data_IF_820319130473
#
_entry.id   IF_820319130473
#
_cell.length_a   1.000
_cell.length_b   1.000
_cell.length_c   1.000
_cell.angle_alpha   90.00
_cell.angle_beta   90.00
_cell.angle_gamma   90.00
#
_symmetry.space_group_name_H-M   'P 1'
#
loop_
_entity.id
_entity.type
_entity.pdbx_description
1 polymer ?
#
# COMPACT_ATOMS: atom_id res chain seq x y z
N UNK A 1 -16.26 19.62 15.63
CA UNK A 1 -16.03 18.55 16.98
C UNK A 1 -14.46 18.55 17.06
N UNK A 2 -14.41 19.08 17.98
CA UNK A 2 -13.10 19.00 18.30
C UNK A 2 -12.29 17.42 18.60
N UNK A 3 -10.99 17.04 18.08
CA UNK A 3 -10.92 15.62 18.39
C UNK A 3 -10.53 15.19 19.28
N UNK A 4 -11.23 13.85 20.11
CA UNK A 4 -11.07 13.61 21.66
C UNK A 4 -10.28 12.23 21.33
N UNK A 5 -9.65 12.18 22.32
CA UNK A 5 -8.77 10.79 23.00
C UNK A 5 -9.09 9.97 24.05
N UNK A 6 -9.40 8.58 23.92
CA UNK A 6 -9.66 8.05 25.28
C UNK A 6 -8.93 7.33 25.50
N UNK A 7 -8.17 7.17 26.97
CA UNK A 7 -6.64 6.58 27.44
C UNK A 7 -7.59 5.89 28.63
N UNK A 8 -8.00 4.61 28.48
CA UNK A 8 -8.78 3.71 29.39
C UNK A 8 -9.70 4.70 30.03
N UNK A 9 -10.08 4.83 31.57
CA UNK A 9 -10.97 6.15 31.88
C UNK A 9 -10.79 7.40 31.45
N UNK A 10 -9.85 8.29 30.84
CA UNK A 10 -9.15 9.36 30.70
C UNK A 10 -9.72 9.59 29.21
N UNK A 11 -10.31 10.86 29.60
CA UNK A 11 -10.69 11.28 27.90
C UNK A 11 -10.25 12.77 27.52
N UNK A 12 -9.40 13.03 26.37
CA UNK A 12 -8.46 14.30 26.52
C UNK A 12 -9.42 14.78 25.03
N UNK A 13 -9.20 16.27 24.91
CA UNK A 13 -9.92 16.66 23.57
C UNK A 13 -8.31 17.59 23.32
N UNK A 14 -8.05 17.32 21.92
CA UNK A 14 -7.34 17.40 21.40
C UNK A 14 -7.24 18.60 20.84
N UNK A 15 -6.41 19.81 21.03
CA UNK A 15 -6.20 20.69 20.17
C UNK A 15 -4.67 20.84 19.02
N UNK A 16 -5.28 21.92 18.53
CA UNK A 16 -3.98 22.35 17.55
C UNK A 16 -2.50 22.00 18.35
N UNK A 17 -2.10 22.49 19.03
CA UNK A 17 -0.73 22.33 20.45
C UNK A 17 -0.39 21.21 21.13
N UNK A 18 -1.48 20.17 20.97
CA UNK A 18 -1.14 19.28 21.74
C UNK A 18 -0.92 18.00 20.95
N UNK A 19 0.31 17.64 21.27
CA UNK A 19 0.49 15.67 21.11
C UNK A 19 0.22 15.19 22.24
N UNK A 20 -0.12 13.52 22.46
CA UNK A 20 -0.31 13.10 23.41
C UNK A 20 0.43 11.29 23.11
N UNK A 21 1.77 11.41 23.47
CA UNK A 21 2.89 10.62 23.33
C UNK A 21 2.87 9.50 24.46
N UNK A 22 1.99 8.19 23.97
CA UNK A 22 1.99 7.07 24.94
C UNK A 22 4.08 6.20 24.97
N UNK A 23 4.07 5.94 25.63
CA UNK A 23 5.09 4.77 25.47
C UNK A 23 4.94 3.63 26.52
N UNK A 24 5.56 2.24 25.91
CA UNK A 24 5.59 1.18 26.97
C UNK A 24 6.72 1.47 28.10
N UNK A 25 5.81 1.46 28.83
CA UNK A 25 6.57 0.93 30.64
C UNK A 25 7.12 -0.78 30.55
N UNK A 26 7.94 -0.99 30.47
CA UNK A 26 8.74 -2.16 30.16
C UNK A 26 9.57 -2.57 29.33
N UNK A 27 9.86 -3.90 29.50
CA UNK A 27 10.64 -4.43 28.20
C UNK A 27 9.82 -5.08 26.89
N UNK A 28 10.47 -4.32 25.95
CA UNK A 28 9.92 -4.30 24.57
C UNK A 28 9.54 -5.83 23.98
N UNK A 29 10.15 -6.91 24.72
CA UNK A 29 10.20 -8.47 24.34
C UNK A 29 9.28 -9.26 25.37
N UNK A 30 8.61 -9.10 26.29
CA UNK A 30 7.68 -9.54 27.05
C UNK A 30 6.15 -9.86 26.24
N UNK A 31 5.68 -10.83 26.50
CA UNK A 31 4.47 -11.07 25.70
C UNK A 31 3.71 -11.15 26.86
N UNK A 32 2.67 -10.30 26.40
CA UNK A 32 1.43 -10.74 27.69
C UNK A 32 0.35 -9.48 26.96
N UNK A 33 -0.49 -9.17 27.55
CA UNK A 33 -1.46 -8.37 27.11
C UNK A 33 -1.27 -6.94 27.69
N UNK A 34 -0.95 -7.14 28.89
CA UNK A 34 -0.14 -5.77 29.73
C UNK A 34 0.60 -5.03 28.95
N UNK A 35 1.56 -5.62 27.52
CA UNK A 35 2.27 -4.82 26.78
C UNK A 35 1.58 -4.62 25.69
N UNK A 36 0.49 -4.67 25.61
CA UNK A 36 -0.39 -4.35 24.17
C UNK A 36 -1.05 -3.13 24.09
N UNK A 37 -0.79 -2.20 23.39
CA UNK A 37 -1.96 -0.89 22.74
C UNK A 37 -2.96 -1.40 22.48
N UNK A 38 -4.54 -1.23 22.70
CA UNK A 38 -5.67 -1.31 21.65
C UNK A 38 -6.30 -0.10 21.11
N UNK A 39 -6.02 0.01 20.02
CA UNK A 39 -7.06 1.38 19.29
C UNK A 39 -7.93 0.73 18.13
N UNK A 40 -9.12 1.62 18.61
CA UNK A 40 -9.77 1.58 18.00
C UNK A 40 -10.10 2.50 16.91
N UNK A 41 -10.59 2.11 15.71
CA UNK A 41 -10.41 3.66 14.84
C UNK A 41 -11.92 2.45 13.84
N UNK A 42 -13.24 3.81 13.85
CA UNK A 42 -14.14 3.71 12.95
C UNK A 42 -13.99 1.82 12.58
N UNK A 43 -14.55 1.43 14.05
CA UNK A 43 -14.86 -0.20 14.61
C UNK A 43 -13.71 -1.37 14.12
N UNK A 44 -12.47 -0.87 13.44
CA UNK A 44 -11.53 -1.82 13.68
C UNK A 44 -10.63 -1.30 14.84
N UNK A 45 -9.84 -2.29 15.35
CA UNK A 45 -8.60 -2.22 16.08
C UNK A 45 -7.95 -2.86 16.08
N UNK A 46 -6.70 -2.26 15.76
CA UNK A 46 -5.52 -2.44 16.00
C UNK A 46 -4.55 -2.61 16.77
N UNK A 47 -3.52 -3.60 17.31
CA UNK A 47 -3.04 -3.66 18.51
C UNK A 47 -1.27 -3.54 18.12
N UNK A 48 -0.80 -2.83 19.08
CA UNK A 48 0.24 -2.03 18.93
C UNK A 48 1.31 -2.63 20.14
N UNK A 49 2.25 -3.60 20.27
CA UNK A 49 3.63 -3.94 20.94
C UNK A 49 4.58 -2.64 21.27
N UNK A 50 5.34 -2.35 20.17
CA UNK A 50 6.70 -1.77 20.32
C UNK A 50 6.37 -0.24 19.70
N UNK A 51 7.34 0.59 20.33
CA UNK A 51 8.12 1.41 20.27
C UNK A 51 7.31 2.44 21.10
N UNK A 52 6.43 3.30 19.87
CA UNK A 52 5.77 5.04 20.99
C UNK A 52 4.44 5.56 20.15
N UNK A 53 3.30 5.78 20.58
CA UNK A 53 2.35 5.83 19.67
C UNK A 53 2.35 7.65 20.13
N UNK A 54 2.00 8.57 18.94
CA UNK A 54 1.98 9.59 19.21
C UNK A 54 0.29 9.92 18.40
N UNK A 55 -0.53 10.80 19.48
CA UNK A 55 -1.26 11.30 18.80
C UNK A 55 -1.54 12.36 18.52
N UNK A 56 -2.05 13.25 17.66
CA UNK A 56 -1.95 14.76 17.33
C UNK A 56 -2.98 14.96 16.42
N UNK A 57 -3.56 16.29 16.83
CA UNK A 57 -4.63 16.92 15.96
C UNK A 57 -3.85 17.72 14.68
N UNK A 58 -3.95 17.18 13.47
CA UNK A 58 -3.81 17.84 12.07
C UNK A 58 -4.91 18.32 11.54
N UNK A 59 -4.45 19.66 10.60
CA UNK A 59 -5.09 20.30 9.74
C UNK A 59 -5.42 19.26 8.21
N UNK A 60 -6.55 19.86 7.71
CA UNK A 60 -6.79 18.88 6.69
C UNK A 60 -8.00 19.72 5.85
N UNK A 61 -8.13 19.62 4.53
CA UNK A 61 -8.92 20.38 3.92
C UNK A 61 -10.82 20.36 4.75
N UNK A 62 -11.38 19.28 4.96
CA UNK A 62 -12.51 18.95 5.49
C UNK A 62 -12.28 19.51 7.20
N UNK A 63 -11.13 19.75 7.74
CA UNK A 63 -11.39 20.29 9.29
C UNK A 63 -9.89 19.70 9.60
N UNK A 64 -10.19 19.31 11.31
CA UNK A 64 -9.43 18.97 11.75
C UNK A 64 -9.50 17.24 11.89
N UNK A 65 -8.22 16.22 11.64
CA UNK A 65 -8.66 15.22 12.03
C UNK A 65 -7.76 14.39 13.08
N UNK A 66 -7.74 13.27 13.43
CA UNK A 66 -6.22 12.73 14.40
C UNK A 66 -5.35 11.84 13.36
N UNK A 67 -4.01 12.36 13.65
CA UNK A 67 -3.26 11.47 13.19
C UNK A 67 -2.51 10.38 14.58
N UNK A 68 -2.08 9.06 14.11
CA UNK A 68 -1.88 8.65 15.01
C UNK A 68 -0.48 7.54 14.59
N UNK A 69 0.72 8.23 15.06
CA UNK A 69 2.01 7.25 14.36
C UNK A 69 2.53 6.66 15.33
N UNK A 70 3.02 5.42 14.97
CA UNK A 70 3.83 4.47 15.99
C UNK A 70 5.28 4.62 14.84
N UNK A 71 6.37 5.18 16.59
CA UNK A 71 7.59 5.11 15.93
C UNK A 71 7.89 3.78 16.34
N UNK A 72 8.63 2.83 15.59
CA UNK A 72 9.11 1.73 15.45
C UNK A 72 10.58 1.30 15.27
N UNK A 73 11.46 0.95 15.78
CA UNK A 73 12.53 0.31 14.95
C UNK A 73 12.59 -0.26 13.53
N UNK A 74 13.07 0.01 12.73
CA UNK A 74 12.97 -0.11 11.12
C UNK A 74 13.54 -1.86 10.77
N UNK A 75 14.51 -2.45 11.52
CA UNK A 75 15.36 -3.31 11.56
C UNK A 75 14.29 -4.60 11.95
N UNK A 76 13.41 -4.73 12.55
CA UNK A 76 12.33 -5.58 13.42
C UNK A 76 11.37 -5.22 13.38
N UNK A 77 10.87 -4.42 14.48
CA UNK A 77 9.47 -4.32 14.86
C UNK A 77 8.40 -3.92 13.78
N UNK A 78 8.95 -2.92 13.03
CA UNK A 78 8.66 -2.42 11.71
C UNK A 78 8.08 -3.60 10.96
N UNK A 79 9.20 -4.63 10.48
CA UNK A 79 9.14 -5.62 9.49
C UNK A 79 8.15 -6.85 10.00
N UNK A 80 8.58 -6.92 11.41
CA UNK A 80 6.97 -7.88 11.84
C UNK A 80 5.23 -7.79 11.70
N UNK A 81 5.15 -5.93 11.77
CA UNK A 81 4.07 -5.71 11.73
C UNK A 81 3.37 -5.86 10.35
N UNK A 82 4.29 -5.88 9.57
CA UNK A 82 4.10 -5.35 7.62
C UNK A 82 3.37 -7.12 7.32
N UNK A 83 2.30 -6.82 6.65
CA UNK A 83 1.42 -7.57 5.71
C UNK A 83 1.14 -7.43 4.66
N UNK A 84 2.08 -7.70 3.91
CA UNK A 84 2.11 -7.39 2.38
C UNK A 84 1.76 -8.98 2.06
N UNK A 85 1.94 -10.05 2.33
CA UNK A 85 1.39 -11.54 2.05
C UNK A 85 1.05 -12.42 3.53
N UNK A 86 0.28 -13.53 3.10
CA UNK A 86 0.29 -14.44 4.69
C UNK A 86 1.29 -14.87 4.71
N UNK A 87 1.88 -15.41 6.25
CA UNK A 87 2.76 -15.70 6.45
C UNK A 87 3.36 -17.30 6.25
N UNK A 88 2.36 -17.83 5.77
CA UNK A 88 2.23 -19.80 5.18
C UNK A 88 2.67 -19.85 3.77
N UNK A 89 3.46 -18.33 3.16
CA UNK A 89 3.70 -18.25 2.24
C UNK A 89 5.19 -19.13 1.54
N UNK A 90 5.66 -19.47 0.53
CA UNK A 90 6.67 -20.20 0.40
C UNK A 90 8.00 -19.69 0.93
N UNK A 91 9.16 -19.66 1.61
CA UNK A 91 10.23 -19.46 2.32
C UNK A 91 10.78 -18.21 1.32
N UNK A 92 11.21 -18.15 0.10
CA UNK A 92 11.63 -17.83 -0.85
C UNK A 92 10.88 -16.28 -1.05
N UNK A 93 9.52 -16.19 -1.17
CA UNK A 93 8.57 -15.80 -1.13
C UNK A 93 8.55 -14.41 -0.07
N UNK A 94 8.94 -14.95 1.04
CA UNK A 94 8.36 -14.27 2.26
C UNK A 94 9.81 -13.77 2.49
N UNK A 95 11.34 -14.14 2.13
CA UNK A 95 12.82 -13.82 2.29
C UNK A 95 12.99 -12.28 1.40
N UNK A 96 12.56 -12.73 -0.11
CA UNK A 96 11.99 -12.06 -0.87
C UNK A 96 10.92 -10.26 -0.33
N UNK A 97 10.25 -10.62 -0.06
CA UNK A 97 8.93 -9.53 0.21
C UNK A 97 9.78 -8.82 1.60
N UNK A 98 10.23 -9.54 2.57
CA UNK A 98 10.94 -8.85 4.14
C UNK A 98 12.41 -7.98 3.49
N UNK A 99 12.97 -8.60 2.26
CA UNK A 99 14.37 -7.58 1.93
C UNK A 99 13.63 -6.36 1.40
N UNK A 100 12.47 -6.77 0.64
CA UNK A 100 11.87 -6.08 -0.29
C UNK A 100 11.63 -4.48 0.59
N UNK A 101 10.53 -4.69 1.12
CA UNK A 101 9.73 -4.18 2.21
C UNK A 101 10.96 -3.19 3.23
N UNK A 102 12.05 -3.57 3.34
CA UNK A 102 13.05 -3.58 4.34
C UNK A 102 13.89 -2.26 3.55
N UNK A 103 14.17 -2.34 2.24
CA UNK A 103 14.48 -1.38 1.54
C UNK A 103 13.77 -0.23 0.94
N UNK A 104 12.69 -0.49 1.09
CA UNK A 104 11.65 0.42 0.30
C UNK A 104 11.19 1.72 1.90
N UNK A 105 10.86 0.51 2.43
CA UNK A 105 11.27 1.72 4.23
C UNK A 105 12.55 2.25 4.33
N UNK A 106 13.53 2.04 4.18
CA UNK A 106 14.72 2.73 4.10
C UNK A 106 14.83 3.99 3.49
N UNK A 107 14.53 3.44 2.41
CA UNK A 107 14.26 4.69 0.83
C UNK A 107 13.50 5.47 1.35
N UNK A 108 12.63 5.87 2.47
CA UNK A 108 11.22 6.76 3.04
C UNK A 108 11.23 7.55 4.02
N UNK A 109 12.93 6.65 4.63
CA UNK A 109 13.21 7.14 6.05
C UNK A 109 13.49 7.88 5.96
N UNK A 110 13.19 9.44 7.42
CA UNK A 110 13.56 10.86 6.93
C UNK A 110 12.86 11.47 6.01
N UNK A 111 11.74 10.82 5.20
CA UNK A 111 10.97 11.81 4.45
C UNK A 111 9.61 12.03 5.11
N UNK A 112 9.72 13.25 5.82
CA UNK A 112 8.57 13.22 7.04
C UNK A 112 7.31 13.80 5.94
N UNK A 113 6.20 13.47 5.64
CA UNK A 113 4.72 13.71 5.64
C UNK A 113 4.16 14.71 6.32
N UNK A 114 3.97 15.73 6.61
CA UNK A 114 3.00 16.49 7.27
C UNK A 114 1.50 16.38 7.47
N UNK A 115 1.06 15.46 6.37
CA UNK A 115 -0.72 14.98 6.48
C UNK A 115 -0.87 13.97 6.73
N UNK A 116 0.48 13.05 7.73
CA UNK A 116 0.09 12.04 8.75
C UNK A 116 1.09 12.23 9.71
N UNK A 117 2.18 12.94 9.81
CA UNK A 117 2.63 13.17 10.77
C UNK A 117 3.87 12.05 10.52
N UNK A 118 3.99 11.55 9.51
CA UNK A 118 4.64 10.11 9.76
C UNK A 118 5.96 10.25 8.65
N UNK A 119 6.69 9.29 7.97
CA UNK A 119 7.92 9.05 6.84
C UNK A 119 6.59 8.11 6.01
N UNK A 120 5.94 7.06 6.49
CA UNK A 120 5.32 6.17 5.96
C UNK A 120 3.90 5.82 6.56
N UNK A 121 3.20 5.48 5.48
CA UNK A 121 1.45 5.09 5.87
C UNK A 121 1.64 3.43 5.84
N UNK A 122 0.79 3.21 7.15
CA UNK A 122 0.46 2.10 7.66
C UNK A 122 -0.45 1.17 6.72
N UNK A 123 -0.66 1.99 5.39
CA UNK A 123 -1.75 1.00 4.83
C UNK A 123 -0.89 0.80 3.03
N UNK A 124 -1.92 0.41 1.98
CA UNK A 124 -1.57 0.16 0.45
C UNK A 124 -1.10 1.82 0.16
N UNK A 125 -0.87 2.94 0.33
CA UNK A 125 -0.44 4.01 0.19
C UNK A 125 0.98 3.70 0.25
N UNK A 126 2.08 2.93 1.09
CA UNK A 126 3.32 2.54 0.99
C UNK A 126 2.83 0.70 1.53
N UNK A 127 3.13 0.94 2.95
CA UNK A 127 3.10 -0.48 3.24
C UNK A 127 2.09 -1.15 4.30
N UNK A 128 1.40 -2.44 4.25
CA UNK A 128 0.39 -2.41 4.82
C UNK A 128 0.77 -2.91 6.28
N UNK A 129 0.67 -1.86 7.71
CA UNK A 129 1.19 -2.10 8.85
C UNK A 129 -0.04 -2.70 9.59
N UNK A 130 0.19 -4.15 9.87
CA UNK A 130 -0.82 -4.68 11.04
C UNK A 130 -0.47 -4.65 12.65
N UNK A 131 0.92 -4.04 12.71
CA UNK A 131 1.52 -4.98 14.30
C UNK A 131 1.22 -5.56 14.76
N UNK A 132 1.09 -5.84 16.01
CA UNK A 132 0.97 -7.00 16.12
C UNK A 132 -0.09 -8.55 16.05
N UNK A 133 -0.75 -7.85 15.22
CA UNK A 133 -1.89 -9.12 14.26
C UNK A 133 -1.21 -10.09 13.83
N UNK A 134 -0.14 -9.33 12.85
CA UNK A 134 1.19 -10.02 11.63
C UNK A 134 1.73 -11.32 12.36
N UNK A 135 2.55 -10.60 13.87
CA UNK A 135 3.09 -11.27 14.37
C UNK A 135 2.51 -12.59 15.28
N UNK A 136 0.88 -12.91 15.33
CA UNK A 136 0.12 -13.81 16.00
C UNK A 136 -0.59 -14.36 14.64
N UNK A 137 -0.58 -13.68 13.24
CA UNK A 137 -0.92 -14.85 12.35
C UNK A 137 -0.89 -16.22 12.32
N UNK A 138 -2.22 -16.49 12.96
CA UNK A 138 -2.50 -18.09 13.38
C UNK A 138 -0.85 -18.38 14.18
N UNK A 139 -0.55 -19.91 13.44
CA UNK A 139 0.62 -20.59 13.71
C UNK A 139 1.94 -19.86 12.97
N UNK A 140 1.74 -18.92 11.67
CA UNK A 140 2.23 -18.62 11.30
C UNK A 140 2.85 -17.24 11.15
N UNK A 141 2.79 -16.71 12.49
CA UNK A 141 3.52 -15.67 12.37
C UNK A 141 5.07 -15.59 13.52
N UNK A 142 5.36 -16.71 13.70
CA UNK A 142 6.68 -16.95 13.99
C UNK A 142 7.30 -17.28 12.87
N UNK A 143 7.19 -18.37 12.11
CA UNK A 143 7.87 -17.84 10.70
C UNK A 143 8.26 -16.23 9.84
N UNK A 144 7.07 -15.57 9.87
CA UNK A 144 7.52 -14.41 9.17
C UNK A 144 8.60 -13.66 10.30
N UNK A 145 8.49 -13.22 11.36
CA UNK A 145 9.69 -12.91 12.51
C UNK A 145 11.04 -13.46 12.22
N UNK A 146 10.96 -14.93 12.07
CA UNK A 146 12.33 -15.86 11.85
C UNK A 146 12.50 -15.26 10.12
N UNK A 147 11.90 -15.39 9.61
CA UNK A 147 12.64 -14.42 7.47
C UNK A 147 13.19 -13.37 8.22
N UNK A 148 12.52 -12.28 8.86
CA UNK A 148 13.03 -11.13 8.96
C UNK A 148 14.44 -10.98 9.73
N UNK A 149 14.07 -11.89 10.75
CA UNK A 149 15.66 -12.23 11.36
C UNK A 149 16.73 -12.99 10.63
N UNK A 150 16.55 -13.90 9.76
CA UNK A 150 17.24 -14.28 9.18
C UNK A 150 17.74 -13.53 7.99
N UNK A 151 17.10 -12.50 6.97
CA UNK A 151 17.69 -11.60 5.90
C UNK A 151 18.09 -10.43 6.34
N UNK A 152 18.53 -9.61 8.26
CA UNK A 152 18.73 -8.85 8.73
C UNK A 152 20.17 -8.38 8.17
N UNK A 153 19.60 -7.06 7.99
CA UNK A 153 20.83 -6.25 7.25
C UNK A 153 20.96 -6.71 5.74
N UNK A 154 20.17 -7.30 5.06
CA UNK A 154 19.76 -7.80 3.55
C UNK A 154 18.80 -6.09 3.15
N UNK A 155 19.12 -5.52 1.54
CA UNK A 155 18.81 -4.56 0.72
C UNK A 155 19.24 -4.67 -0.24
N UNK A 156 18.24 -4.37 -1.03
CA UNK A 156 18.65 -3.97 -2.50
C UNK A 156 18.93 -2.60 -2.95
N UNK A 157 20.13 -2.31 -3.45
CA UNK A 157 20.63 -0.98 -3.39
C UNK A 157 21.38 -0.87 -4.86
N UNK A 158 21.23 0.47 -5.64
CA UNK A 158 21.38 0.81 -7.03
C UNK A 158 23.12 1.90 -6.51
N UNK A 159 24.29 1.91 -6.85
CA UNK A 159 25.52 2.29 -6.70
C UNK A 159 25.24 2.76 -4.65
N UNK A 160 25.22 1.15 -3.92
CA UNK A 160 24.86 1.65 -2.60
C UNK A 160 24.00 2.43 -1.92
N UNK A 161 23.27 2.93 -2.74
CA UNK A 161 22.24 3.58 -1.85
C UNK A 161 20.37 2.27 -2.18
N UNK A 162 19.79 2.31 -0.96
CA UNK A 162 18.87 1.71 -0.78
C UNK A 162 17.70 2.50 -1.89
N UNK A 163 17.19 1.51 -3.19
CA UNK A 163 16.15 1.40 -4.06
C UNK A 163 14.64 1.69 -3.71
N UNK A 164 14.00 2.57 -3.89
CA UNK A 164 12.44 2.53 -3.69
C UNK A 164 12.04 0.96 -4.31
N UNK A 165 12.11 -0.17 -3.51
CA UNK A 165 11.70 -1.56 -3.43
C UNK A 165 10.42 -1.70 -4.11
N UNK A 166 9.83 -1.51 -4.74
CA UNK A 166 8.58 -1.33 -5.45
C UNK A 166 7.84 -3.34 -5.61
N UNK A 167 6.67 -3.44 -4.94
CA UNK A 167 6.56 -5.02 -5.54
C UNK A 167 5.07 -4.71 -5.92
N UNK A 168 4.34 -5.91 -6.43
CA UNK A 168 3.19 -5.89 -6.43
C UNK A 168 2.53 -7.67 -6.30
N UNK A 169 1.52 -7.93 -6.41
CA UNK A 169 0.62 -9.61 -5.97
C UNK A 169 0.67 -9.92 -7.13
N UNK A 170 0.88 -9.59 -8.53
CA UNK A 170 0.92 -10.32 -9.84
C UNK A 170 1.02 -9.12 -10.81
N UNK A 171 1.95 -9.50 -11.67
CA UNK A 171 2.43 -8.74 -12.65
C UNK A 171 1.82 -8.89 -13.86
N UNK A 172 0.74 -9.94 -14.40
CA UNK A 172 0.27 -10.06 -15.45
C UNK A 172 0.77 -10.61 -16.39
N UNK A 173 2.23 -11.17 -16.10
CA UNK A 173 3.17 -11.31 -17.21
C UNK A 173 4.91 -11.04 -17.45
N UNK A 174 4.82 -9.68 -17.41
CA UNK A 174 5.67 -8.74 -17.22
C UNK A 174 5.42 -7.76 -16.29
N UNK A 175 7.15 -7.96 -15.49
CA UNK A 175 6.94 -6.18 -14.65
C UNK A 175 6.68 -5.30 -15.20
N UNK A 176 6.53 -3.85 -14.69
CA UNK A 176 6.39 -2.09 -15.31
C UNK A 176 7.68 -1.67 -14.95
N UNK A 177 7.48 -0.22 -15.89
CA UNK A 177 8.58 0.45 -15.72
C UNK A 177 8.00 1.19 -14.67
N UNK A 178 8.35 2.05 -14.17
CA UNK A 178 8.21 2.82 -12.74
C UNK A 178 7.25 4.56 -13.72
N UNK A 179 8.25 4.83 -15.00
CA UNK A 179 7.83 6.03 -15.44
C UNK A 179 6.25 5.34 -15.89
N UNK A 180 5.86 4.39 -16.45
CA UNK A 180 5.24 3.79 -17.20
C UNK A 180 3.71 3.60 -16.18
N UNK A 181 4.28 3.41 -14.35
CA UNK A 181 3.00 2.78 -13.41
C UNK A 181 2.83 4.47 -12.98
N UNK A 182 3.95 5.56 -12.71
CA UNK A 182 3.83 6.44 -11.95
C UNK A 182 4.62 7.53 -12.67
N UNK A 183 4.69 7.51 -13.81
CA UNK A 183 5.12 8.94 -14.14
C UNK A 183 6.68 9.20 -14.06
N UNK A 184 7.23 8.69 -13.51
CA UNK A 184 8.69 9.02 -13.22
C UNK A 184 9.57 8.33 -12.96
N UNK A 185 10.75 8.44 -14.35
CA UNK A 185 11.78 7.57 -14.31
C UNK A 185 12.40 7.13 -13.33
N UNK A 186 12.97 5.46 -12.98
CA UNK A 186 13.97 5.11 -12.22
C UNK A 186 14.61 3.42 -12.60
N UNK A 187 16.30 4.29 -12.88
CA UNK A 187 17.06 3.56 -13.87
C UNK A 187 17.23 1.54 -13.44
N UNK A 188 16.28 1.71 -12.05
CA UNK A 188 16.28 0.44 -11.50
C UNK A 188 15.34 -0.57 -12.11
N UNK A 189 14.53 -0.15 -12.69
CA UNK A 189 12.93 -0.21 -12.87
C UNK A 189 12.83 -1.14 -14.36
N UNK A 190 13.01 -2.75 -14.62
CA UNK A 190 13.00 -3.13 -15.78
C UNK A 190 11.50 -3.86 -15.73
N UNK A 191 11.82 -3.79 -17.05
CA UNK A 191 10.28 -4.78 -17.58
C UNK A 191 11.19 -6.54 -17.56
N UNK A 192 10.56 -7.40 -16.98
CA UNK A 192 11.31 -8.84 -16.71
C UNK A 192 10.23 -9.60 -16.77
N UNK A 193 9.93 -10.88 -17.78
CA UNK A 193 9.17 -11.62 -18.15
C UNK A 193 9.02 -12.82 -16.83
N UNK A 194 7.24 -12.31 -16.20
CA UNK A 194 7.06 -13.19 -15.14
C UNK A 194 5.84 -14.54 -15.57
N UNK A 195 6.34 -15.42 -15.74
CA UNK A 195 5.37 -16.58 -16.41
C UNK A 195 4.76 -17.01 -14.80
N UNK A 196 5.00 -16.88 -13.87
CA UNK A 196 4.39 -17.33 -12.34
C UNK A 196 3.15 -16.60 -12.68
N UNK A 197 3.22 -15.34 -12.92
CA UNK A 197 1.91 -14.67 -12.62
C UNK A 197 0.69 -15.20 -13.61
N UNK A 198 0.84 -15.89 -14.75
CA UNK A 198 -0.02 -16.10 -15.96
C UNK A 198 0.01 -17.90 -15.70
N UNK A 199 0.17 -18.47 -14.48
CA UNK A 199 0.13 -20.04 -13.75
C UNK A 199 -1.41 -19.93 -13.22
N UNK A 200 -2.16 -20.77 -13.83
CA UNK A 200 -3.26 -21.02 -13.07
C UNK A 200 -3.64 -21.37 -12.18
N UNK A 201 -2.68 -22.24 -11.21
CA UNK A 201 -2.38 -22.97 -10.16
C UNK A 201 -2.01 -22.11 -9.20
N UNK A 202 -0.81 -21.35 -9.07
CA UNK A 202 -0.18 -20.24 -8.96
C UNK A 202 -0.85 -18.82 -8.34
N UNK A 203 -1.89 -18.66 -9.29
CA UNK A 203 -2.27 -16.89 -9.77
C UNK A 203 -3.96 -17.26 -9.92
N UNK A 204 -4.55 -18.59 -9.89
CA UNK A 204 -6.12 -18.70 -10.24
C UNK A 204 -6.93 -17.58 -9.71
N UNK A 205 -6.68 -16.18 -9.58
CA UNK A 205 -7.54 -15.29 -9.30
C UNK A 205 -7.37 -14.17 -10.40
N UNK A 206 -5.86 -13.62 -11.00
CA UNK A 206 -5.59 -12.90 -11.96
C UNK A 206 -4.90 -12.88 -13.14
N UNK A 207 -4.97 -14.49 -13.28
CA UNK A 207 -5.07 -14.66 -14.97
C UNK A 207 -5.58 -14.27 -15.77
N UNK A 208 -6.88 -14.53 -15.24
CA UNK A 208 -7.84 -14.34 -16.47
C UNK A 208 -9.20 -13.21 -15.34
N UNK A 209 -9.55 -11.97 -15.50
CA UNK A 209 -10.09 -11.02 -14.77
C UNK A 209 -11.54 -10.78 -16.01
N UNK A 210 -12.16 -10.25 -16.15
CA UNK A 210 -13.59 -9.71 -16.09
C UNK A 210 -14.44 -8.31 -15.20
N UNK A 211 -14.49 -7.41 -15.30
CA UNK A 211 -14.98 -6.54 -14.80
C UNK A 211 -16.35 -5.45 -15.63
N UNK A 212 -17.82 -5.23 -15.58
CA UNK A 212 -18.16 -4.71 -15.72
C UNK A 212 -17.70 -2.72 -14.98
N UNK A 213 -17.85 -1.85 -15.75
CA UNK A 213 -17.53 -0.79 -15.16
C UNK A 213 -19.19 0.24 -15.41
N UNK A 214 -19.57 0.53 -14.54
CA UNK A 214 -20.41 1.98 -15.05
C UNK A 214 -19.92 2.65 -15.94
N UNK A 215 -21.00 2.93 -16.63
CA UNK A 215 -20.48 4.56 -17.85
C UNK A 215 -20.50 5.39 -16.46
N UNK A 216 -20.85 5.91 -15.80
CA UNK A 216 -21.36 7.26 -14.93
C UNK A 216 -19.92 6.98 -14.29
N UNK A 217 -19.12 5.73 -13.80
CA UNK A 217 -17.40 5.74 -13.41
C UNK A 217 -16.87 5.99 -14.22
N UNK A 218 -17.08 5.41 -15.47
CA UNK A 218 -15.81 6.12 -16.53
C UNK A 218 -15.92 7.34 -16.71
N UNK A 219 -17.25 7.83 -17.03
CA UNK A 219 -17.20 9.59 -17.04
C UNK A 219 -16.33 10.27 -15.93
N UNK A 220 -17.11 10.03 -14.83
CA UNK A 220 -16.43 10.60 -13.67
C UNK A 220 -14.36 10.21 -14.17
N UNK A 221 -14.19 9.36 -14.58
CA UNK A 221 -12.82 9.24 -14.59
C UNK A 221 -11.78 9.94 -15.16
N UNK A 222 -12.69 10.20 -16.44
CA UNK A 222 -12.04 11.14 -17.51
C UNK A 222 -12.51 12.68 -17.12
N UNK A 223 -13.14 13.18 -16.17
CA UNK A 223 -14.05 14.10 -15.55
C UNK A 223 -14.94 14.73 -16.78
N UNK A 224 -15.40 14.21 -17.65
CA UNK A 224 -16.81 13.87 -18.57
C UNK A 224 -17.44 14.21 -17.89
N UNK A 225 -19.16 14.75 -18.46
CA UNK A 225 -20.22 14.61 -18.27
C UNK A 225 -21.23 12.88 -18.44
N UNK A 226 -20.74 12.50 -19.61
CA UNK A 226 -20.46 11.44 -20.68
C UNK A 226 -19.84 10.24 -21.15
N UNK A 227 -19.74 9.50 -21.31
CA UNK A 227 -19.19 8.55 -22.32
C UNK A 227 -19.54 7.90 -23.33
N UNK A 228 -19.71 8.18 -24.64
CA UNK A 228 -20.20 7.09 -26.16
C UNK A 228 -19.32 6.11 -26.36
N UNK A 229 -17.69 6.49 -26.59
CA UNK A 229 -16.82 5.57 -26.87
C UNK A 229 -15.77 5.31 -25.87
N UNK A 230 -15.08 4.34 -25.85
CA UNK A 230 -13.64 3.95 -25.98
C UNK A 230 -12.67 3.88 -26.47
N UNK A 231 -11.48 3.80 -26.38
CA UNK A 231 -10.41 3.68 -27.29
C UNK A 231 -8.83 3.46 -26.79
N UNK A 232 -8.41 2.60 -26.55
CA UNK A 232 -6.73 2.37 -26.18
C UNK A 232 -6.20 2.98 -27.61
N UNK A 233 -5.22 3.86 -27.19
CA UNK A 233 -4.20 5.09 -28.38
C UNK A 233 -2.98 3.76 -28.21
N UNK A 234 -2.87 3.17 -27.30
CA UNK A 234 -1.41 2.19 -26.95
C UNK A 234 -1.41 1.51 -26.07
N UNK A 235 -0.22 0.80 -25.98
CA UNK A 235 -0.06 -0.31 -25.19
C UNK A 235 1.74 -0.23 -24.82
N UNK A 236 2.07 -0.26 -23.48
CA UNK A 236 3.30 -0.25 -23.24
C UNK A 236 3.92 -2.01 -23.20
N UNK A 237 5.28 -1.97 -23.91
CA UNK A 237 6.45 -3.28 -24.00
C UNK A 237 5.86 -4.39 -23.14
N UNK A 238 5.35 -3.64 -21.79
CA UNK A 238 4.96 -4.92 -20.18
C UNK A 238 3.77 -5.57 -21.21
N UNK A 239 2.42 -4.87 -22.29
CA UNK A 239 1.68 -5.18 -22.19
C UNK A 239 0.44 -4.43 -21.63
N UNK A 240 0.35 -3.59 -20.59
CA UNK A 240 -0.01 -2.42 -19.58
C UNK A 240 -0.57 -1.85 -20.71
N UNK A 241 -2.07 -1.17 -21.00
CA UNK A 241 -2.32 0.25 -21.39
C UNK A 241 -1.66 1.73 -21.16
N UNK A 242 -0.70 1.93 -22.21
CA UNK A 242 -0.22 2.86 -22.18
C UNK A 242 -1.11 4.13 -21.81
N UNK A 243 -2.03 4.33 -23.14
CA UNK A 243 -2.95 5.57 -23.15
C UNK A 243 -4.58 5.05 -23.71
N UNK A 244 -5.70 5.70 -22.87
CA UNK A 244 -6.90 5.21 -23.06
C UNK A 244 -7.30 6.66 -23.30
N UNK A 245 -8.33 6.58 -24.36
CA UNK A 245 -9.23 7.82 -25.08
C UNK A 245 -10.47 7.32 -24.59
N UNK A 246 -11.51 8.55 -24.29
CA UNK A 246 -12.90 8.76 -23.99
C UNK A 246 -13.36 9.78 -24.70
N UNK A 247 -14.54 9.69 -25.73
CA UNK A 247 -14.99 10.43 -25.97
C UNK A 247 -16.97 10.69 -25.24
N UNK A 248 -16.70 12.28 -25.42
CA UNK A 248 -18.59 12.19 -24.98
C UNK A 248 -19.69 12.55 -25.70
N UNK A 249 -20.91 12.16 -25.60
CA UNK A 249 -21.77 12.49 -27.10
C UNK A 249 -21.77 14.25 -26.62
N UNK A 250 -20.96 14.94 -26.88
CA UNK A 250 -20.72 16.52 -27.11
C UNK A 250 -19.32 16.25 -28.03
N UNK A 251 -18.96 15.22 -28.52
CA UNK A 251 -17.63 14.83 -29.21
C UNK A 251 -16.01 15.58 -28.40
N UNK A 252 -16.37 16.12 -27.34
CA UNK A 252 -15.06 16.07 -26.30
C UNK A 252 -14.51 14.36 -25.92
N UNK A 253 -13.06 15.01 -26.31
CA UNK A 253 -12.15 14.04 -26.34
C UNK A 253 -11.37 14.40 -25.02
N UNK A 254 -11.30 13.20 -23.83
CA UNK A 254 -10.48 12.98 -22.65
C UNK A 254 -9.23 12.35 -22.89
N UNK A 255 -7.65 12.04 -22.64
CA UNK A 255 -7.33 10.75 -22.78
C UNK A 255 -6.82 10.61 -21.23
N UNK A 256 -6.23 9.12 -21.01
CA UNK A 256 -5.94 8.91 -19.59
C UNK A 256 -4.95 8.28 -19.98
N UNK A 257 -3.60 8.29 -18.82
CA UNK A 257 -2.89 6.89 -18.85
C UNK A 257 -3.25 5.65 -18.08
N UNK A 258 -3.44 4.58 -18.97
CA UNK A 258 -4.15 3.57 -18.69
C UNK A 258 -3.93 3.19 -17.04
N UNK A 259 -2.55 3.22 -16.18
CA UNK A 259 -2.79 3.76 -14.67
C UNK A 259 -3.63 3.99 -13.90
N UNK A 260 -3.65 5.44 -14.82
CA UNK A 260 -4.52 6.72 -14.29
C UNK A 260 -5.87 6.03 -14.14
N UNK A 261 -6.65 5.42 -15.60
CA UNK A 261 -8.03 5.06 -15.43
C UNK A 261 -7.59 3.63 -14.84
N UNK A 262 -7.04 2.68 -14.42
CA UNK A 262 -7.08 1.92 -13.36
C UNK A 262 -7.68 1.98 -12.14
N UNK A 263 -6.65 3.36 -11.52
CA UNK A 263 -6.85 3.68 -10.54
C UNK A 263 -8.13 4.11 -9.65
N UNK A 264 -8.81 4.88 -11.25
CA UNK A 264 -9.99 5.89 -11.12
C UNK A 264 -11.12 5.29 -10.71
N UNK A 265 -11.44 4.13 -11.90
CA UNK A 265 -12.10 3.09 -12.09
C UNK A 265 -12.63 1.66 -11.17
N UNK A 266 -10.91 1.57 -10.47
CA UNK A 266 -10.81 0.12 -9.42
C UNK A 266 -10.93 -1.07 -9.89
N UNK A 267 -10.39 -1.09 -11.42
CA UNK A 267 -9.98 -2.25 -12.13
C UNK A 267 -9.02 -3.01 -11.59
N UNK A 268 -8.70 -4.19 -11.44
CA UNK A 268 -7.23 -5.11 -11.05
C UNK A 268 -6.08 -4.44 -11.57
N UNK A 269 -6.03 -3.97 -13.00
CA UNK A 269 -5.06 -4.17 -13.64
C UNK A 269 -4.99 -3.26 -14.75
N UNK A 270 -3.86 -2.57 -15.35
CA UNK A 270 -3.67 -1.54 -16.03
C UNK A 270 -3.79 -2.68 -17.39
N UNK A 271 -3.21 -3.79 -17.20
CA UNK A 271 -2.96 -4.65 -18.42
C UNK A 271 -4.66 -5.25 -18.65
N UNK A 272 -5.20 -4.79 -19.27
CA UNK A 272 -6.76 -4.98 -20.02
C UNK A 272 -7.20 -4.64 -21.28
N UNK A 273 -8.17 -5.36 -22.08
CA UNK A 273 -9.04 -4.95 -23.97
C UNK A 273 -9.89 -4.52 -23.54
N UNK A 274 -10.48 -3.71 -23.88
CA UNK A 274 -11.93 -3.27 -23.82
C UNK A 274 -12.56 -4.99 -24.78
N UNK A 275 -14.15 -4.70 -24.06
CA UNK A 275 -15.27 -5.84 -24.44
C UNK A 275 -16.20 -5.00 -24.81
N UNK A 276 -16.81 -4.89 -26.12
CA UNK A 276 -18.13 -4.42 -26.30
C UNK A 276 -19.15 -5.23 -25.97
N UNK A 277 -19.84 -4.96 -24.84
CA UNK A 277 -21.26 -5.53 -23.92
C UNK A 277 -22.19 -5.21 -25.40
N UNK A 278 -22.42 -6.46 -26.10
CA UNK A 278 -23.80 -6.32 -27.30
C UNK A 278 -24.82 -6.57 -26.36
N UNK A 279 -25.97 -5.06 -26.31
CA UNK A 279 -27.35 -4.86 -25.51
C UNK A 279 -28.17 -5.64 -26.34
#
# INVERSE_FOLDING_TARGET
MSPRVTLGKTTQVLTRSRTFTIRWAGTRYLEGPDTLISVNHSGVTQKLRYGQIQVKAIKSPSGYRIAMTNSVRLADEYLWGISEMPSFWPVAALEAQAIASRTYALSKAGTYRGACDCDLYGSISDQTFLGYAKEIEKKYGVIWKDIVTRTAGLTITQAGIPITAYFSSSSGGKTELAINAWGSSKAYTQIVDDPGSLDLILNPRFVTWNREVPQSVIAAAFLLPDVVSLEILGVNESGTVAQIQATSSTGVQVALRGETFRSRTKIPSAWFSLVSVQN
#
